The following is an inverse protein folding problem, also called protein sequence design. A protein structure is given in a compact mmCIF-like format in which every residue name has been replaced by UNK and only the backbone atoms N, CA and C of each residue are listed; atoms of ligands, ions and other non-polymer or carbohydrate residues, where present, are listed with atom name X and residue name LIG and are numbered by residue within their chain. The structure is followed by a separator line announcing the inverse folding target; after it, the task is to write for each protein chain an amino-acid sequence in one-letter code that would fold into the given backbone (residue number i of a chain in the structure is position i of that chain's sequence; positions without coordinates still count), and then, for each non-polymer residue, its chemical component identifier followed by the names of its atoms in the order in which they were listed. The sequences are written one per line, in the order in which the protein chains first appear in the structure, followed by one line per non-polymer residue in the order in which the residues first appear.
data_IF_849648776416
#
_entry.id   IF_849648776416
#
_cell.length_a   1.000
_cell.length_b   1.000
_cell.length_c   1.000
_cell.angle_alpha   90.00
_cell.angle_beta   90.00
_cell.angle_gamma   90.00
#
_symmetry.space_group_name_H-M   'P 1'
#
loop_
_entity.id
_entity.type
_entity.pdbx_description
1 polymer ?
#
# COMPACT_ATOMS: atom_id res chain seq x y z
N UNK A 1 9.17 2.18 27.25
CA UNK A 1 9.06 3.53 26.60
C UNK A 1 10.41 3.92 26.74
N UNK A 2 11.99 4.19 25.74
CA UNK A 2 12.35 4.52 25.97
C UNK A 2 12.28 6.45 25.65
N UNK A 3 12.25 7.25 26.26
CA UNK A 3 12.28 8.43 26.70
C UNK A 3 13.10 9.04 25.70
N UNK A 4 12.95 9.50 24.83
CA UNK A 4 13.39 10.00 23.75
C UNK A 4 13.33 12.28 24.07
N UNK A 5 14.40 12.49 24.00
CA UNK A 5 14.57 14.31 23.92
C UNK A 5 14.01 15.17 23.71
N UNK A 6 13.22 14.08 22.20
CA UNK A 6 12.54 14.46 20.86
C UNK A 6 11.15 14.59 20.40
N UNK A 7 10.41 15.07 20.23
CA UNK A 7 9.24 15.20 19.57
C UNK A 7 9.29 13.73 19.22
N UNK A 8 8.64 12.74 19.45
CA UNK A 8 8.34 11.95 18.39
C UNK A 8 7.83 11.25 17.45
N UNK A 9 8.51 11.22 16.24
CA UNK A 9 8.28 11.30 14.73
C UNK A 9 6.87 10.64 14.61
N UNK A 10 6.26 9.36 15.54
CA UNK A 10 4.74 8.97 15.40
C UNK A 10 4.00 9.93 16.01
N UNK A 11 4.23 11.01 16.99
CA UNK A 11 2.98 11.89 17.73
C UNK A 11 2.34 13.26 16.41
N UNK A 12 3.12 13.36 15.12
CA UNK A 12 2.63 14.20 14.47
C UNK A 12 1.86 12.98 13.42
N UNK A 13 1.97 11.82 13.60
CA UNK A 13 1.10 11.00 12.13
C UNK A 13 -0.06 11.00 12.50
N UNK A 14 -0.72 11.85 12.09
CA UNK A 14 -2.57 11.83 12.36
C UNK A 14 -2.84 10.05 11.89
N UNK A 15 -2.43 9.61 11.50
CA UNK A 15 -3.32 8.30 10.29
C UNK A 15 -2.54 6.79 10.72
N UNK A 16 -1.07 6.33 11.04
CA UNK A 16 -1.30 5.33 11.01
C UNK A 16 -0.15 5.11 12.43
N UNK A 17 -0.11 3.86 13.56
CA UNK A 17 0.79 3.79 14.25
C UNK A 17 1.69 2.33 13.67
N UNK A 18 1.56 2.64 12.04
CA UNK A 18 2.49 1.96 11.22
C UNK A 18 3.83 3.00 10.34
N UNK A 19 4.33 3.81 10.59
CA UNK A 19 4.93 4.84 9.86
C UNK A 19 6.29 3.85 9.67
N UNK A 20 6.74 4.47 8.27
CA UNK A 20 7.79 3.77 7.70
C UNK A 20 9.19 3.93 8.65
N UNK A 21 9.60 4.41 9.31
CA UNK A 21 10.31 3.99 10.46
C UNK A 21 9.98 3.17 11.25
N UNK A 22 8.67 2.52 11.72
CA UNK A 22 8.68 1.75 12.91
C UNK A 22 8.48 0.66 11.55
N UNK A 23 8.13 0.21 10.82
CA UNK A 23 8.70 -0.79 9.53
C UNK A 23 9.62 -1.23 10.32
N UNK A 24 10.63 -0.36 9.41
CA UNK A 24 11.48 -0.45 8.61
C UNK A 24 12.92 -0.77 9.42
N UNK A 25 12.36 -0.05 10.75
CA UNK A 25 13.57 -0.20 11.75
C UNK A 25 13.11 -0.88 13.08
N UNK A 26 11.85 -0.83 13.65
CA UNK A 26 11.35 -1.45 15.29
C UNK A 26 11.17 -3.28 14.56
N UNK A 27 10.04 -2.81 13.83
CA UNK A 27 9.34 -4.25 13.20
C UNK A 27 10.53 -5.66 13.42
N UNK A 28 11.65 -5.38 12.45
CA UNK A 28 12.49 -6.25 12.04
C UNK A 28 13.28 -6.68 13.05
N UNK A 29 13.38 -6.03 14.19
CA UNK A 29 14.03 -6.41 15.65
C UNK A 29 13.06 -6.79 16.30
N UNK A 30 11.82 -6.98 15.79
CA UNK A 30 10.60 -7.63 17.08
C UNK A 30 9.72 -8.66 16.04
N UNK A 31 10.17 -9.77 15.72
CA UNK A 31 9.61 -10.83 15.10
C UNK A 31 8.32 -11.20 15.32
N UNK A 32 7.82 -11.55 16.87
CA UNK A 32 6.25 -11.69 16.99
C UNK A 32 5.50 -10.33 17.14
N UNK A 33 6.03 -8.86 17.13
CA UNK A 33 5.04 -7.88 17.23
C UNK A 33 4.99 -7.64 15.31
N UNK A 34 5.77 -7.75 14.38
CA UNK A 34 6.01 -8.16 13.01
C UNK A 34 4.78 -8.62 13.01
N UNK A 35 4.41 -10.41 12.88
CA UNK A 35 3.66 -11.07 12.97
C UNK A 35 1.78 -10.80 12.91
N UNK A 36 2.61 -10.02 14.02
CA UNK A 36 0.76 -9.83 15.05
C UNK A 36 0.09 -8.53 13.85
N UNK A 37 1.24 -7.43 13.50
CA UNK A 37 0.56 -6.51 12.87
C UNK A 37 0.46 -6.96 11.46
N UNK A 38 1.62 -7.00 10.69
CA UNK A 38 1.99 -7.59 9.32
C UNK A 38 2.09 -8.65 8.84
N UNK A 39 0.88 -10.10 9.06
CA UNK A 39 0.99 -11.52 9.03
C UNK A 39 1.23 -11.68 7.29
N UNK A 40 0.96 -11.19 6.69
CA UNK A 40 1.03 -11.22 4.98
C UNK A 40 2.36 -10.38 4.28
N UNK A 41 2.79 -9.82 5.36
CA UNK A 41 4.09 -9.07 4.50
C UNK A 41 5.47 -9.63 5.32
N UNK A 42 6.52 -9.92 4.07
CA UNK A 42 7.85 -10.39 4.24
C UNK A 42 8.79 -9.88 5.47
N UNK A 43 8.97 -10.42 6.34
CA UNK A 43 9.89 -10.24 7.93
C UNK A 43 10.91 -9.55 7.48
N UNK A 44 11.62 -9.70 6.36
CA UNK A 44 12.87 -8.64 6.67
C UNK A 44 12.46 -7.56 5.19
N UNK A 45 11.78 -7.53 4.58
CA UNK A 45 11.41 -6.62 3.53
C UNK A 45 9.93 -5.22 4.31
N UNK A 46 9.46 -5.71 4.82
CA UNK A 46 8.44 -5.08 5.35
C UNK A 46 7.41 -4.98 4.13
N UNK A 47 7.34 -5.69 3.21
CA UNK A 47 6.29 -5.47 2.23
C UNK A 47 5.47 -6.46 1.99
N UNK A 48 4.35 -6.24 1.04
CA UNK A 48 3.49 -7.12 0.99
C UNK A 48 3.72 -8.32 -0.37
N UNK A 49 3.42 -9.42 -0.26
CA UNK A 49 3.99 -9.97 -1.39
C UNK A 49 2.86 -10.57 -1.91
N UNK A 50 2.30 -9.65 -3.35
CA UNK A 50 1.17 -10.22 -3.94
C UNK A 50 1.00 -10.35 -5.44
N UNK A 51 -0.25 -10.59 -5.73
CA UNK A 51 -0.32 -11.06 -7.44
C UNK A 51 -1.03 -9.69 -8.39
N UNK A 52 -0.56 -9.45 -9.09
CA UNK A 52 -1.10 -8.35 -10.09
C UNK A 52 -2.26 -8.60 -10.80
N UNK A 53 -3.64 -8.16 -10.30
CA UNK A 53 -4.64 -8.94 -10.66
C UNK A 53 -5.02 -8.47 -12.55
N UNK A 54 -3.81 -7.69 -13.29
CA UNK A 54 -4.12 -7.45 -14.57
C UNK A 54 -3.36 -8.32 -15.30
N UNK A 55 -1.88 -8.84 -15.01
CA UNK A 55 -0.74 -9.52 -15.62
C UNK A 55 -0.28 -11.06 -15.03
N UNK A 56 -1.08 -11.44 -13.52
CA UNK A 56 -0.85 -12.15 -13.06
C UNK A 56 0.45 -12.58 -12.37
N UNK A 57 1.25 -11.56 -12.63
CA UNK A 57 3.29 -11.55 -12.18
C UNK A 57 3.19 -11.75 -10.42
N UNK A 58 3.75 -11.76 -9.69
CA UNK A 58 3.85 -11.67 -8.44
C UNK A 58 4.80 -10.25 -8.26
N UNK A 59 4.31 -9.43 -7.87
CA UNK A 59 5.02 -8.51 -6.93
C UNK A 59 4.93 -7.63 -5.40
N UNK A 60 6.04 -6.95 -5.05
CA UNK A 60 5.80 -6.17 -3.74
C UNK A 60 5.32 -4.81 -3.75
N UNK A 61 4.68 -4.92 -2.27
CA UNK A 61 3.81 -3.73 -2.38
C UNK A 61 4.00 -3.13 -0.67
N UNK A 62 4.26 -1.43 -0.23
CA UNK A 62 4.16 -1.31 0.96
C UNK A 62 2.77 -0.95 1.20
N UNK A 63 1.76 -1.35 0.52
CA UNK A 63 0.64 -0.64 1.09
C UNK A 63 -0.27 -1.81 0.70
N UNK A 64 -0.91 -2.67 1.92
CA UNK A 64 -2.20 -3.78 1.76
C UNK A 64 -3.19 -3.72 0.73
N UNK A 65 -3.51 -2.85 0.54
CA UNK A 65 -4.63 -2.50 -0.57
C UNK A 65 -3.82 -2.30 -2.37
N UNK A 66 -3.50 -2.47 -2.76
CA UNK A 66 -2.36 -2.52 -3.96
C UNK A 66 -2.85 -3.50 -4.58
N UNK A 67 -3.22 -3.27 -5.65
CA UNK A 67 -4.14 -4.49 -6.65
C UNK A 67 -3.36 -5.36 -7.88
N UNK A 68 -1.92 -3.42 -8.16
CA UNK A 68 -1.43 -3.79 -9.82
C UNK A 68 -0.17 -3.45 -9.59
N UNK A 69 0.62 -4.56 -10.16
CA UNK A 69 2.20 -3.95 -10.03
C UNK A 69 2.44 -2.71 -10.91
N UNK A 70 3.13 -2.13 -10.92
CA UNK A 70 3.58 -0.80 -11.10
C UNK A 70 4.14 -0.18 -12.64
N UNK A 71 4.33 -1.47 -13.55
CA UNK A 71 3.69 -1.81 -14.76
C UNK A 71 2.69 -2.06 -15.28
N UNK A 72 1.88 -2.22 -14.48
CA UNK A 72 0.33 -2.24 -15.32
C UNK A 72 -0.39 -1.25 -14.34
N UNK A 73 -0.35 -0.17 -13.51
CA UNK A 73 -0.92 0.71 -12.58
C UNK A 73 -1.35 1.69 -13.49
N UNK A 74 -0.37 2.45 -14.60
CA UNK A 74 -0.60 3.38 -15.34
C UNK A 74 -1.64 2.57 -16.84
N UNK A 75 -1.45 1.69 -17.19
CA UNK A 75 -2.24 0.88 -17.82
C UNK A 75 -3.90 0.79 -17.69
N UNK A 76 -4.00 0.32 -16.52
CA UNK A 76 -5.67 0.35 -16.00
C UNK A 76 -5.63 1.71 -15.47
N UNK A 77 -5.00 2.50 -14.69
CA UNK A 77 -5.88 4.26 -14.61
C UNK A 77 -6.23 5.04 -15.92
N UNK A 78 -5.48 4.56 -17.01
CA UNK A 78 -5.82 5.08 -18.38
C UNK A 78 -7.40 4.35 -18.75
N UNK A 79 -7.17 2.83 -18.76
CA UNK A 79 -8.63 2.08 -19.08
C UNK A 79 -10.08 2.37 -18.22
N UNK A 80 -9.78 2.81 -16.75
CA UNK A 80 -10.57 3.70 -15.63
C UNK A 80 -11.38 4.88 -16.34
N UNK A 81 -10.16 5.48 -16.27
CA UNK A 81 -10.67 6.54 -17.43
C UNK A 81 -11.30 6.81 -18.86
N UNK A 82 -11.17 5.87 -19.46
CA UNK A 82 -11.47 6.13 -20.85
C UNK A 82 -13.00 5.28 -20.73
N UNK A 83 -12.97 4.18 -19.86
CA UNK A 83 -14.49 4.11 -19.10
C UNK A 83 -15.33 5.05 -18.34
N UNK A 84 -15.14 5.83 -17.91
CA UNK A 84 -15.32 6.61 -16.89
C UNK A 84 -16.13 7.54 -18.15
N UNK A 85 -15.35 8.10 -19.03
CA UNK A 85 -15.36 8.85 -20.13
C UNK A 85 -16.65 8.55 -21.50
N UNK A 86 -16.58 7.26 -21.78
CA UNK A 86 -17.45 6.71 -22.36
C UNK A 86 -19.17 6.81 -21.85
N UNK A 87 -19.10 6.51 -20.16
CA UNK A 87 -20.17 6.37 -19.58
C UNK A 87 -20.66 7.94 -19.25
N UNK A 88 -19.79 8.76 -19.46
CA UNK A 88 -20.23 9.89 -19.22
C UNK A 88 -21.08 10.51 -20.54
N UNK A 89 -20.71 10.14 -21.53
CA UNK A 89 -21.21 10.63 -23.54
C UNK A 89 -22.48 9.13 -22.87
N UNK A 90 -22.19 8.32 -22.99
CA UNK A 90 -23.61 7.44 -23.15
C UNK A 90 -24.68 7.93 -22.41
N UNK A 91 -24.52 8.95 -21.17
CA UNK A 91 -25.20 9.58 -20.20
C UNK A 91 -26.06 11.07 -21.07
N UNK A 92 -25.01 11.43 -21.47
CA UNK A 92 -25.37 12.68 -22.48
C UNK A 92 -26.12 12.81 -23.55
N UNK A 93 -26.04 11.50 -23.99
CA UNK A 93 -26.87 11.20 -25.54
C UNK A 93 -28.10 10.17 -24.90
N UNK A 94 -28.50 10.02 -23.83
CA UNK A 94 -29.66 9.20 -24.00
C UNK A 94 -30.99 10.07 -23.32
N UNK A 95 -30.69 11.68 -23.91
CA UNK A 95 -31.68 12.36 -24.00
C UNK A 95 -32.09 12.65 -25.64
#
# INVERSE_FOLDING_TARGET
CILLDTTCPQMGCIYSVLCKYFINSVLPLDKELYKELLPDAEETSGLYNKVCKYCNKKFTSDKKNEQYCPKCKDKVKKEKARLRKQKQREKCHAF
#
